data_IF_956250693882
#
_entry.id   IF_956250693882
#
_cell.length_a   1.000
_cell.length_b   1.000
_cell.length_c   1.000
_cell.angle_alpha   90.00
_cell.angle_beta   90.00
_cell.angle_gamma   90.00
#
_symmetry.space_group_name_H-M   'P 1'
#
loop_
_entity.id
_entity.type
_entity.pdbx_description
1 polymer ?
#
# COMPACT_ATOMS: atom_id res chain seq x y z
N UNK A 1 1.94 -1.48 13.45
CA UNK A 1 1.00 -1.63 12.87
C UNK A 1 1.20 -1.30 11.35
N UNK A 2 0.89 -2.09 10.69
CA UNK A 2 1.62 -2.24 9.47
C UNK A 2 0.74 -1.48 8.23
N UNK A 3 1.50 -0.91 7.15
CA UNK A 3 0.94 -0.16 6.30
C UNK A 3 1.58 -0.48 4.95
N UNK A 4 1.26 -0.34 4.07
CA UNK A 4 1.89 -0.48 2.58
C UNK A 4 1.45 0.83 1.86
N UNK A 5 2.37 1.13 1.26
CA UNK A 5 2.60 2.41 0.24
C UNK A 5 2.91 1.89 -1.17
N UNK A 6 1.64 2.33 -1.82
CA UNK A 6 1.77 1.70 -3.20
C UNK A 6 2.27 3.13 -5.01
N UNK A 7 3.31 3.07 -4.89
CA UNK A 7 3.78 4.41 -5.89
C UNK A 7 4.80 4.14 -6.35
N UNK A 8 5.07 4.97 -7.34
CA UNK A 8 6.97 4.65 -8.50
C UNK A 8 7.62 5.86 -7.49
N UNK A 9 7.37 6.63 -7.01
CA UNK A 9 8.34 7.89 -6.31
C UNK A 9 9.16 7.19 -4.88
N UNK A 10 10.32 7.06 -5.06
CA UNK A 10 11.23 6.61 -3.89
C UNK A 10 11.00 7.92 -2.46
N UNK A 11 10.89 8.94 -2.80
CA UNK A 11 10.64 10.58 -2.28
C UNK A 11 9.62 10.32 -1.31
N UNK A 12 8.77 9.85 -1.70
CA UNK A 12 7.07 9.79 -1.38
C UNK A 12 7.16 8.72 -0.47
N UNK A 13 7.73 7.46 -0.44
CA UNK A 13 8.09 6.09 0.20
C UNK A 13 8.71 6.66 1.54
N UNK A 14 10.14 7.65 1.23
CA UNK A 14 11.06 7.74 2.12
C UNK A 14 10.77 8.84 3.51
N UNK A 15 9.47 9.65 2.89
CA UNK A 15 8.87 10.41 3.59
C UNK A 15 7.78 10.41 4.58
N UNK A 16 6.97 9.77 3.89
CA UNK A 16 6.15 8.92 4.80
C UNK A 16 6.82 7.74 5.50
N UNK A 17 7.67 6.47 5.44
CA UNK A 17 8.17 5.89 6.25
C UNK A 17 8.70 6.71 7.25
N UNK A 18 9.81 8.06 7.18
CA UNK A 18 9.85 8.38 7.84
C UNK A 18 9.23 9.27 9.09
N UNK A 19 8.17 9.78 8.73
CA UNK A 19 6.84 10.50 9.87
C UNK A 19 5.98 9.11 10.30
N UNK A 20 5.89 8.11 9.54
CA UNK A 20 5.08 6.95 10.01
C UNK A 20 5.77 6.22 11.16
N UNK A 21 7.10 5.99 10.64
CA UNK A 21 8.09 5.15 11.71
C UNK A 21 8.06 5.82 13.23
N UNK A 22 7.97 6.93 13.30
CA UNK A 22 7.65 7.98 14.39
C UNK A 22 6.39 7.47 15.55
N UNK A 23 5.69 6.91 15.00
CA UNK A 23 4.36 6.16 15.44
C UNK A 23 4.14 4.93 15.46
N UNK A 24 5.90 4.28 15.64
CA UNK A 24 5.44 2.74 15.73
C UNK A 24 5.19 1.97 14.41
N UNK A 25 4.67 2.49 13.29
CA UNK A 25 4.07 2.22 12.01
C UNK A 25 5.44 1.59 11.30
N UNK A 26 5.28 0.09 11.12
CA UNK A 26 6.16 -0.86 9.84
C UNK A 26 5.80 -0.37 8.59
N UNK A 27 6.36 0.41 7.63
CA UNK A 27 5.89 0.92 6.25
C UNK A 27 6.27 0.42 4.85
N UNK A 28 5.75 -0.54 4.47
CA UNK A 28 6.33 -0.96 3.30
C UNK A 28 6.07 -0.82 2.11
N UNK A 29 6.60 -0.68 0.81
CA UNK A 29 6.85 -0.45 -0.23
C UNK A 29 6.37 -1.46 -1.15
N UNK A 30 5.55 -1.52 -2.22
CA UNK A 30 5.57 -2.25 -3.28
C UNK A 30 5.10 -1.36 -4.62
N UNK A 31 5.94 -1.70 -5.81
CA UNK A 31 5.89 -0.97 -6.88
C UNK A 31 5.77 -2.06 -7.91
N UNK A 32 4.99 -3.13 -8.11
CA UNK A 32 4.53 -4.25 -8.39
C UNK A 32 2.90 -4.64 -8.21
N UNK A 33 1.91 -4.80 -9.03
CA UNK A 33 0.55 -5.04 -8.48
C UNK A 33 0.71 -6.68 -8.30
N UNK A 34 1.34 -7.37 -8.55
CA UNK A 34 1.32 -8.97 -8.39
C UNK A 34 1.61 -9.32 -7.31
N UNK A 35 2.78 -8.54 -6.64
CA UNK A 35 3.02 -8.92 -4.99
C UNK A 35 2.52 -8.27 -3.91
N UNK A 36 1.03 -7.69 -4.16
CA UNK A 36 0.45 -6.44 -3.31
C UNK A 36 -0.33 -7.85 -2.34
N UNK A 37 -1.01 -8.23 -3.01
CA UNK A 37 -1.95 -9.33 -1.90
C UNK A 37 -1.16 -10.11 -1.39
N UNK A 38 -0.06 -10.78 -1.59
CA UNK A 38 1.04 -11.79 -0.95
C UNK A 38 1.26 -10.52 0.27
N UNK A 39 2.19 -9.58 -0.10
CA UNK A 39 2.47 -8.69 0.91
C UNK A 39 1.49 -8.25 1.82
N UNK A 40 -0.02 -7.82 1.65
CA UNK A 40 -0.94 -7.67 2.32
C UNK A 40 -1.59 -9.00 3.14
N UNK A 41 -1.10 -10.23 2.88
CA UNK A 41 -1.26 -11.36 3.83
C UNK A 41 -0.02 -11.63 4.63
N UNK A 42 0.79 -11.80 4.12
CA UNK A 42 2.48 -11.97 4.81
C UNK A 42 2.92 -10.89 5.69
N UNK A 43 2.45 -9.37 5.51
CA UNK A 43 2.74 -8.78 6.55
C UNK A 43 1.79 -8.12 7.86
N UNK A 44 0.23 -8.74 7.49
CA UNK A 44 -0.73 -8.65 7.75
C UNK A 44 -1.01 -6.87 7.79
N UNK A 45 -0.96 -6.53 6.46
CA UNK A 45 -0.51 -4.77 6.38
C UNK A 45 -2.81 -4.75 7.15
N UNK A 46 -3.07 -3.71 7.55
CA UNK A 46 -4.00 -2.96 7.83
C UNK A 46 -4.56 -2.07 7.21
N UNK A 47 -3.47 -1.18 6.67
CA UNK A 47 -3.52 0.32 5.63
C UNK A 47 -3.10 0.36 4.74
N UNK A 48 -3.58 0.88 3.55
CA UNK A 48 -2.81 1.27 2.38
C UNK A 48 -3.22 2.04 1.98
N UNK A 49 -1.74 3.14 1.72
CA UNK A 49 -1.99 3.91 0.98
C UNK A 49 -1.49 4.18 -0.46
N UNK A 50 -1.97 4.32 -1.31
CA UNK A 50 -2.33 4.82 -2.80
C UNK A 50 -2.06 5.23 -3.71
N UNK A 51 -0.75 5.54 -4.54
CA UNK A 51 -0.48 6.81 -5.36
C UNK A 51 -1.81 6.55 -6.37
N UNK A 52 -3.19 7.71 -7.14
CA UNK A 52 -4.09 7.38 -7.81
C UNK A 52 -3.16 8.08 -9.06
N UNK A 53 -1.58 9.04 -8.81
CA UNK A 53 -1.56 9.22 -10.12
C UNK A 53 -0.62 8.28 -11.38
N UNK A 54 -0.66 6.87 -10.27
CA UNK A 54 0.05 5.62 -11.33
C UNK A 54 -0.49 5.38 -12.23
N UNK A 55 -0.02 5.34 -13.31
CA UNK A 55 -0.62 5.12 -14.88
C UNK A 55 -1.25 3.16 -14.81
N UNK A 56 -1.27 2.19 -13.60
CA UNK A 56 -1.30 1.29 -13.99
C UNK A 56 -2.84 1.07 -12.62
N UNK A 57 -2.74 1.88 -11.58
CA UNK A 57 -3.74 2.28 -11.36
C UNK A 57 -5.32 3.05 -11.46
N UNK A 58 -5.14 4.05 -12.59
CA UNK A 58 -6.42 4.82 -13.02
C UNK A 58 -7.54 4.09 -13.47
N UNK A 59 -7.62 2.90 -13.50
CA UNK A 59 -9.09 2.35 -13.88
C UNK A 59 -9.50 1.37 -12.46
N UNK A 60 -9.00 2.06 -11.09
CA UNK A 60 -9.49 1.37 -9.58
C UNK A 60 -9.51 -0.14 -9.99
N UNK A 61 -8.68 -0.62 -10.59
CA UNK A 61 -8.64 -2.14 -11.08
C UNK A 61 -8.40 -3.06 -9.61
N UNK A 62 -7.12 -2.10 -9.19
CA UNK A 62 -6.57 -2.91 -7.98
C UNK A 62 -7.15 -2.41 -6.74
N UNK A 63 -7.85 -1.38 -6.72
CA UNK A 63 -8.75 -1.00 -4.79
C UNK A 63 -10.22 -1.95 -5.21
N UNK A 64 -10.54 -2.65 -6.48
CA UNK A 64 -11.09 -3.55 -6.58
C UNK A 64 -11.05 -4.98 -5.81
N UNK A 65 -9.96 -5.03 -6.55
CA UNK A 65 -8.66 -5.72 -6.38
C UNK A 65 -8.99 -6.76 -4.83
N UNK A 66 -8.63 -5.46 -4.34
CA UNK A 66 -7.98 -5.41 -2.28
C UNK A 66 -9.28 -5.55 -1.65
N UNK A 67 -10.16 -4.53 -2.50
CA UNK A 67 -10.97 -4.65 -1.57
C UNK A 67 -12.65 -6.09 -1.33
N UNK A 68 -12.07 -6.92 -2.42
CA UNK A 68 -12.78 -8.20 -3.05
C UNK A 68 -11.98 -9.32 -2.14
N UNK A 69 -10.16 -8.91 -2.18
CA UNK A 69 -9.57 -9.85 -1.40
C UNK A 69 -10.61 -9.77 0.42
N UNK A 70 -10.05 -8.71 1.23
CA UNK A 70 -10.32 -8.10 2.10
C UNK A 70 -11.69 -6.79 1.89
N UNK A 71 -12.64 -7.04 2.63
CA UNK A 71 -13.69 -5.98 2.62
C UNK A 71 -13.75 -5.04 3.52
N UNK A 72 -12.58 -5.98 4.74
CA UNK A 72 -12.20 -4.69 6.12
C UNK A 72 -11.14 -4.11 5.27
N UNK A 73 -10.23 -3.94 4.64
CA UNK A 73 -9.27 -2.88 4.24
C UNK A 73 -9.29 -1.42 3.68
N UNK A 74 -8.41 -0.84 5.12
CA UNK A 74 -8.55 0.45 4.30
C UNK A 74 -7.32 0.85 3.55
N UNK A 75 -8.25 1.65 2.77
CA UNK A 75 -7.36 2.53 1.37
C UNK A 75 -7.76 3.20 0.89
#
# INVERSE_FOLDING_TARGET
MNILIIADRPQLFNSLQKFLSQNNCSVFLCGKQRDILSLIKKKDIRIIIMDLTLKEIQDFALLKLIKSFDPLMDV
#
